data_IF_151019501621
#
_entry.id   IF_151019501621
#
_cell.length_a   1.000
_cell.length_b   1.000
_cell.length_c   1.000
_cell.angle_alpha   90.00
_cell.angle_beta   90.00
_cell.angle_gamma   90.00
#
_symmetry.space_group_name_H-M   'P 1'
#
loop_
_entity.id
_entity.type
_entity.pdbx_description
1 polymer ?
#
# COMPACT_ATOMS: atom_id res chain seq x y z
N UNK A 1 34.90 -19.63 7.59
CA UNK A 1 35.00 -18.29 7.87
C UNK A 1 34.19 -17.41 7.39
N UNK A 2 33.59 -17.74 5.98
CA UNK A 2 32.76 -16.71 5.03
C UNK A 2 31.28 -17.13 5.80
N UNK A 3 31.19 -18.53 6.40
CA UNK A 3 29.63 -18.73 6.78
C UNK A 3 29.62 -17.83 8.29
N UNK A 4 30.35 -18.04 9.12
CA UNK A 4 30.34 -17.18 10.13
C UNK A 4 30.31 -15.58 9.86
N UNK A 5 31.21 -15.16 9.37
CA UNK A 5 30.72 -13.64 9.10
C UNK A 5 29.75 -13.08 8.14
N UNK A 6 29.36 -14.16 7.46
CA UNK A 6 27.90 -13.86 7.00
C UNK A 6 26.39 -14.22 7.99
N UNK A 7 27.20 -15.15 9.07
CA UNK A 7 26.08 -15.18 9.65
C UNK A 7 26.10 -13.93 11.43
N UNK A 8 27.02 -13.60 11.39
CA UNK A 8 27.25 -12.56 11.96
C UNK A 8 26.83 -11.09 11.40
N UNK A 9 26.64 -10.82 10.01
CA UNK A 9 26.31 -9.60 9.59
C UNK A 9 25.08 -9.82 9.39
N UNK A 10 24.15 -10.86 9.28
CA UNK A 10 22.66 -11.26 9.28
C UNK A 10 22.30 -10.87 10.79
N UNK A 11 22.75 -11.12 11.90
CA UNK A 11 22.75 -10.68 13.17
C UNK A 11 22.80 -9.48 13.74
N UNK A 12 23.58 -8.86 13.37
CA UNK A 12 23.72 -7.38 13.38
C UNK A 12 22.99 -6.50 12.63
N UNK A 13 22.65 -7.05 11.36
CA UNK A 13 21.29 -6.46 10.29
C UNK A 13 19.94 -6.20 11.56
N UNK A 14 19.87 -7.61 11.25
CA UNK A 14 18.58 -7.96 12.33
C UNK A 14 18.44 -6.78 13.40
N UNK A 15 19.26 -6.77 14.30
CA UNK A 15 19.75 -6.01 15.75
C UNK A 15 19.44 -4.87 15.34
N UNK A 16 20.06 -4.08 14.36
CA UNK A 16 19.93 -2.67 14.12
C UNK A 16 18.88 -2.35 13.46
N UNK A 17 18.57 -3.04 12.37
CA UNK A 17 17.11 -3.15 11.77
C UNK A 17 16.12 -2.75 13.14
N UNK A 18 15.63 -3.88 13.86
CA UNK A 18 14.51 -4.08 14.71
C UNK A 18 14.69 -2.67 15.82
N UNK A 19 15.81 -2.52 15.99
CA UNK A 19 16.26 -1.14 17.10
C UNK A 19 16.25 -0.08 16.03
N UNK A 20 16.05 -0.07 14.91
CA UNK A 20 15.70 1.41 14.37
C UNK A 20 14.08 1.69 13.98
N UNK A 21 13.61 0.04 13.90
CA UNK A 21 12.40 0.16 14.43
C UNK A 21 11.57 0.50 15.57
N UNK A 22 12.25 0.13 17.30
CA UNK A 22 11.18 0.73 18.02
C UNK A 22 12.20 2.49 18.04
N UNK A 23 12.78 3.34 18.04
CA UNK A 23 13.76 4.01 18.18
C UNK A 23 12.63 4.91 17.13
N UNK A 24 12.05 4.54 15.70
CA UNK A 24 11.12 5.17 14.98
C UNK A 24 9.58 5.22 15.86
N UNK A 25 9.42 4.50 16.40
CA UNK A 25 7.82 4.37 17.03
C UNK A 25 8.07 5.41 18.49
N UNK A 26 9.01 5.71 18.59
CA UNK A 26 9.39 6.25 20.07
C UNK A 26 9.48 7.54 19.44
N UNK A 27 9.59 8.49 18.18
CA UNK A 27 9.68 9.01 17.63
C UNK A 27 11.27 10.14 17.69
N UNK A 28 12.02 9.19 18.33
CA UNK A 28 13.85 9.12 18.25
C UNK A 28 14.16 9.14 16.85
N UNK A 29 13.68 10.09 16.14
CA UNK A 29 14.03 9.82 14.44
C UNK A 29 15.97 9.78 14.35
N UNK A 30 16.04 10.42 15.35
CA UNK A 30 18.26 10.43 15.12
C UNK A 30 18.68 9.15 15.12
N UNK A 31 18.23 8.45 16.67
CA UNK A 31 18.88 7.23 16.96
C UNK A 31 18.31 6.25 15.84
N UNK A 32 17.10 6.08 15.39
CA UNK A 32 16.56 5.50 13.88
C UNK A 32 16.86 5.50 12.87
N UNK A 33 17.64 6.72 12.43
CA UNK A 33 18.50 6.76 11.68
C UNK A 33 20.07 6.37 11.72
N UNK A 34 20.56 6.23 13.05
CA UNK A 34 21.78 6.23 13.02
C UNK A 34 21.80 4.39 12.98
N UNK A 35 20.59 3.29 13.35
CA UNK A 35 20.25 1.99 13.58
C UNK A 35 20.17 1.86 12.07
N UNK A 36 19.30 2.41 11.33
CA UNK A 36 18.89 1.88 10.03
C UNK A 36 20.02 1.51 8.99
N UNK A 37 21.32 3.14 9.33
CA UNK A 37 22.39 3.40 8.10
C UNK A 37 22.97 2.09 9.01
N UNK A 38 22.95 1.51 10.20
CA UNK A 38 24.17 0.60 10.74
C UNK A 38 24.19 -0.63 9.99
N UNK A 39 22.46 -0.86 10.18
CA UNK A 39 21.88 -1.88 9.33
C UNK A 39 22.14 -2.12 7.78
N UNK A 40 21.82 -1.16 7.37
CA UNK A 40 22.68 -1.09 5.82
C UNK A 40 23.90 -1.22 5.24
N UNK A 41 25.17 -0.71 6.49
CA UNK A 41 26.22 -1.49 6.43
C UNK A 41 26.53 -2.85 6.43
N UNK A 42 25.60 -3.20 7.31
CA UNK A 42 25.71 -5.65 7.95
C UNK A 42 25.18 -5.94 6.48
N UNK A 43 24.00 -5.19 5.53
CA UNK A 43 23.58 -5.60 4.57
C UNK A 43 23.03 -4.84 3.35
N UNK A 44 23.94 -4.49 2.76
CA UNK A 44 23.31 -3.59 1.59
C UNK A 44 22.42 -3.42 0.74
N UNK A 45 21.61 -4.64 0.74
CA UNK A 45 20.79 -5.36 -0.33
C UNK A 45 19.30 -5.52 0.67
N UNK A 46 18.88 -5.42 1.47
CA UNK A 46 17.47 -5.23 2.09
C UNK A 46 16.76 -3.91 2.24
N UNK A 47 15.90 -4.05 1.59
CA UNK A 47 14.44 -3.12 1.43
C UNK A 47 13.99 -1.91 2.81
N UNK A 48 13.77 -3.11 3.35
CA UNK A 48 13.38 -2.73 4.62
C UNK A 48 13.74 -1.20 5.53
N UNK A 49 15.25 -0.71 5.94
CA UNK A 49 15.40 -0.05 6.76
C UNK A 49 15.53 1.34 5.49
N UNK A 50 15.35 1.18 4.33
CA UNK A 50 15.17 2.15 3.49
C UNK A 50 13.67 3.03 3.58
N UNK A 51 12.67 1.93 3.71
CA UNK A 51 11.26 2.26 4.06
C UNK A 51 11.59 2.75 5.51
N UNK A 52 12.14 2.67 6.85
CA UNK A 52 12.14 3.06 7.99
C UNK A 52 12.56 4.73 7.29
N UNK A 53 14.12 4.55 6.67
CA UNK A 53 14.65 6.03 6.54
C UNK A 53 13.91 7.12 5.59
N UNK A 54 13.25 6.51 4.81
CA UNK A 54 12.31 7.32 3.86
C UNK A 54 10.80 7.82 5.37
N UNK A 55 10.66 7.25 6.11
CA UNK A 55 9.39 7.78 7.00
C UNK A 55 10.26 8.66 7.59
N UNK A 56 11.74 8.71 8.04
CA UNK A 56 11.84 9.88 8.92
C UNK A 56 11.72 10.89 8.01
N UNK A 57 12.25 10.30 6.97
CA UNK A 57 12.64 11.94 6.20
C UNK A 57 10.73 12.50 6.03
N UNK A 58 10.17 11.44 5.43
CA UNK A 58 8.52 12.36 5.35
C UNK A 58 8.13 12.91 7.42
N UNK A 59 9.17 12.92 7.92
CA UNK A 59 8.56 13.29 9.38
C UNK A 59 8.86 14.67 9.68
N UNK A 60 10.33 15.15 9.17
CA UNK A 60 11.42 16.04 8.72
C UNK A 60 10.93 16.72 7.75
N UNK A 61 10.11 16.83 6.87
CA UNK A 61 9.10 17.02 5.84
C UNK A 61 10.18 17.30 4.66
N UNK A 62 11.19 16.44 4.57
CA UNK A 62 12.21 16.20 3.13
C UNK A 62 11.68 15.66 2.56
N UNK A 63 10.85 15.89 1.61
CA UNK A 63 10.24 14.64 0.10
C UNK A 63 11.42 14.51 -0.33
N UNK A 64 11.78 15.13 -0.79
CA UNK A 64 13.51 14.49 -1.74
C UNK A 64 13.98 13.75 -1.45
N UNK A 65 14.76 13.73 0.15
CA UNK A 65 15.31 12.66 0.51
C UNK A 65 14.65 11.40 0.83
N UNK A 66 13.48 11.49 1.00
CA UNK A 66 12.07 10.52 1.01
C UNK A 66 12.17 9.66 -0.36
N UNK A 67 11.67 10.72 -1.39
CA UNK A 67 12.09 9.86 -2.70
C UNK A 67 13.10 8.46 -2.81
N UNK A 68 13.75 9.30 -2.64
CA UNK A 68 15.63 8.59 -2.84
C UNK A 68 15.24 7.64 -2.04
N UNK A 69 15.12 7.61 -1.02
CA UNK A 69 14.98 6.38 -0.13
C UNK A 69 13.63 4.93 -0.50
N UNK A 70 12.51 5.58 -0.93
CA UNK A 70 11.66 4.73 -1.60
C UNK A 70 12.32 4.00 -2.91
N UNK A 71 13.12 5.03 -3.77
CA UNK A 71 13.41 4.59 -4.82
C UNK A 71 14.66 3.16 -4.58
N UNK A 72 15.45 3.54 -3.49
CA UNK A 72 16.23 2.47 -3.36
C UNK A 72 15.30 1.01 -2.72
N UNK A 73 14.47 1.21 -2.06
CA UNK A 73 13.54 0.69 -1.07
C UNK A 73 12.59 -0.74 -2.50
N UNK A 74 12.50 0.49 -3.26
CA UNK A 74 11.33 -0.38 -4.72
C UNK A 74 12.80 -1.27 -5.41
N UNK A 75 14.39 -0.85 -5.58
CA UNK A 75 14.98 -1.28 -6.21
C UNK A 75 15.37 -2.89 -5.58
N UNK A 76 15.43 -3.22 -4.33
CA UNK A 76 15.55 -3.99 -3.65
C UNK A 76 14.16 -4.78 -3.08
N UNK A 77 13.07 -4.58 -3.95
CA UNK A 77 12.10 -5.77 -4.03
C UNK A 77 10.94 -5.22 -3.31
N UNK A 78 10.72 -4.57 -2.13
CA UNK A 78 9.58 -3.35 -1.69
C UNK A 78 9.09 -2.33 -2.51
N UNK A 79 8.62 -3.07 -3.72
CA UNK A 79 8.16 -1.91 -4.81
C UNK A 79 6.75 -1.51 -4.71
N UNK A 80 5.61 -2.94 -4.08
CA UNK A 80 4.25 -1.76 -3.70
C UNK A 80 4.21 -1.14 -2.62
N UNK A 81 4.95 -1.29 -1.69
CA UNK A 81 5.07 -0.78 -0.38
C UNK A 81 5.74 1.23 -0.89
N UNK A 82 7.03 0.97 -1.70
CA UNK A 82 7.93 2.15 -2.14
C UNK A 82 6.91 3.03 -3.28
N UNK A 83 6.11 2.54 -3.93
CA UNK A 83 5.04 2.44 -4.48
C UNK A 83 4.40 3.24 -3.72
N UNK A 84 3.11 2.87 -3.09
CA UNK A 84 2.57 3.66 -2.17
C UNK A 84 3.26 4.82 -1.53
N UNK A 85 4.08 4.58 -1.10
CA UNK A 85 4.62 5.39 -0.15
C UNK A 85 5.28 6.53 -0.93
N UNK A 86 5.47 6.79 -2.45
CA UNK A 86 5.59 7.66 -3.50
C UNK A 86 4.49 8.73 -3.77
N UNK A 87 3.11 7.45 -3.42
CA UNK A 87 2.22 7.94 -4.18
C UNK A 87 2.03 8.92 -2.81
N UNK A 88 1.94 8.53 -1.43
CA UNK A 88 1.68 9.47 -0.11
C UNK A 88 2.15 10.63 -0.16
N UNK A 89 3.40 10.99 -0.36
CA UNK A 89 4.42 12.07 -0.72
C UNK A 89 3.52 12.79 -1.79
N UNK A 90 3.50 12.13 -3.14
CA UNK A 90 2.56 13.29 -4.09
C UNK A 90 1.30 13.86 -3.61
N UNK A 91 0.53 12.67 -3.09
CA UNK A 91 -1.21 13.22 -3.10
C UNK A 91 -0.48 14.47 -1.63
N UNK A 92 0.04 14.19 -0.96
CA UNK A 92 0.85 15.56 0.29
C UNK A 92 0.95 16.80 -0.34
N UNK A 93 1.58 16.77 -1.49
CA UNK A 93 2.09 17.84 -2.42
C UNK A 93 0.96 18.54 -3.28
N UNK A 94 -0.08 17.84 -3.10
CA UNK A 94 -1.41 18.14 -4.40
C UNK A 94 -1.34 17.92 -5.47
N UNK A 95 0.26 16.73 -5.83
CA UNK A 95 0.12 16.28 -7.16
C UNK A 95 -0.28 14.79 -7.52
N UNK A 96 -2.02 15.13 -7.52
CA UNK A 96 -2.92 14.04 -7.31
C UNK A 96 -2.89 13.40 -8.66
N UNK A 97 -2.43 13.70 -9.85
CA UNK A 97 -2.28 12.81 -11.21
C UNK A 97 -1.36 12.16 -10.87
N UNK A 98 0.09 12.12 -9.96
CA UNK A 98 0.94 11.15 -9.81
C UNK A 98 0.54 10.30 -8.98
N UNK A 99 0.14 11.29 -7.88
CA UNK A 99 -0.03 10.14 -7.06
C UNK A 99 -1.11 8.71 -7.43
N UNK A 100 -1.90 9.09 -8.11
CA UNK A 100 -3.06 7.80 -8.77
C UNK A 100 -1.89 7.24 -9.32
N UNK A 101 -1.11 7.44 -10.95
CA UNK A 101 -0.23 6.50 -10.73
C UNK A 101 0.73 6.10 -10.46
N UNK A 102 1.08 6.26 -9.02
CA UNK A 102 1.99 5.46 -8.30
C UNK A 102 1.18 4.35 -7.42
N UNK A 103 -0.31 5.19 -7.18
CA UNK A 103 -0.92 3.66 -6.29
C UNK A 103 -1.50 2.91 -7.23
N UNK A 104 -1.51 3.16 -8.12
CA UNK A 104 -2.07 2.15 -9.78
C UNK A 104 -0.99 1.17 -9.49
N UNK A 105 0.35 1.58 -9.96
CA UNK A 105 1.43 0.42 -9.93
C UNK A 105 1.75 -0.29 -8.76
N UNK A 106 1.14 0.37 -7.65
CA UNK A 106 1.62 0.02 -6.40
C UNK A 106 0.56 -1.32 -6.31
N UNK A 107 -0.93 -1.50 -6.51
CA UNK A 107 -1.79 -2.44 -7.16
C UNK A 107 -1.59 -3.10 -7.71
N UNK A 108 -1.46 -2.77 -8.57
CA UNK A 108 -0.30 -3.87 -9.93
C UNK A 108 0.58 -4.99 -9.17
N UNK A 109 1.38 -4.08 -8.81
CA UNK A 109 2.88 -5.02 -8.04
C UNK A 109 2.39 -5.44 -6.76
N UNK A 110 1.12 -5.09 -5.76
CA UNK A 110 0.55 -6.12 -4.82
C UNK A 110 -0.73 -5.72 -5.21
N UNK A 111 -1.97 -6.43 -5.65
CA UNK A 111 -3.06 -6.66 -5.27
C UNK A 111 -3.56 -6.60 -4.19
N UNK A 112 -3.11 -7.05 -2.81
CA UNK A 112 -3.27 -6.69 -1.31
C UNK A 112 -3.40 -6.03 -0.79
N UNK A 113 -2.37 -4.74 -1.35
CA UNK A 113 -1.46 -3.24 -0.90
C UNK A 113 -3.12 -2.92 -0.50
N UNK A 114 -3.53 -3.08 0.76
CA UNK A 114 -4.74 -2.45 1.44
C UNK A 114 -4.65 -0.37 1.29
N UNK A 115 -2.83 -0.03 1.63
CA UNK A 115 -3.07 1.42 1.52
C UNK A 115 -3.03 1.84 0.15
N UNK A 116 -2.27 1.25 -0.93
CA UNK A 116 -2.43 1.39 -2.48
C UNK A 116 -3.85 1.51 -3.24
N UNK A 117 -4.54 0.77 -2.65
CA UNK A 117 -6.00 0.32 -3.08
C UNK A 117 -6.88 1.58 -2.73
N UNK A 118 -7.08 1.78 -1.07
CA UNK A 118 -7.26 2.85 -0.39
C UNK A 118 -7.40 4.19 -1.12
N UNK A 119 -6.36 4.23 -1.60
CA UNK A 119 -5.69 5.50 -2.07
C UNK A 119 -6.18 5.55 -3.02
N UNK A 120 -5.89 4.58 -4.17
CA UNK A 120 -6.32 4.63 -5.60
C UNK A 120 -7.62 4.59 -5.71
N UNK A 121 -8.53 4.57 -4.95
CA UNK A 121 -9.82 4.51 -5.13
C UNK A 121 -10.12 5.96 -4.32
N UNK A 122 -9.70 6.59 -3.48
CA UNK A 122 -9.96 7.86 -3.30
C UNK A 122 -9.10 8.51 -3.87
N UNK A 123 -8.33 8.96 -4.63
CA UNK A 123 -7.76 9.68 -6.17
C UNK A 123 -8.68 9.66 -6.89
N UNK A 124 -9.10 8.36 -7.24
CA UNK A 124 -10.20 8.29 -8.24
C UNK A 124 -11.87 8.90 -8.21
N UNK A 125 -11.62 8.84 -7.28
CA UNK A 125 -13.13 9.45 -6.98
C UNK A 125 -12.80 11.05 -7.27
N UNK A 126 -11.27 11.91 -6.46
CA UNK A 126 -10.94 13.14 -6.87
C UNK A 126 -11.10 13.69 -7.94
N UNK A 127 -10.38 12.73 -9.30
CA UNK A 127 -10.06 13.08 -10.09
C UNK A 127 -11.16 12.49 -11.39
N UNK A 128 -12.19 11.97 -11.21
CA UNK A 128 -13.22 11.57 -12.22
C UNK A 128 -13.19 10.13 -12.81
N UNK A 129 -11.52 9.12 -12.48
CA UNK A 129 -11.23 8.58 -12.74
C UNK A 129 -11.70 7.18 -12.44
N UNK A 130 -12.71 6.88 -12.05
CA UNK A 130 -13.54 5.35 -11.53
C UNK A 130 -13.60 4.42 -12.68
N UNK A 131 -13.71 4.57 -13.48
CA UNK A 131 -13.78 3.59 -14.43
C UNK A 131 -12.25 3.30 -14.53
N UNK A 132 -10.78 3.39 -14.62
CA UNK A 132 -9.67 2.89 -14.18
C UNK A 132 -9.67 2.44 -12.90
N UNK A 133 -9.77 3.14 -11.89
CA UNK A 133 -10.07 2.51 -10.97
C UNK A 133 -10.95 0.62 -10.63
N UNK A 134 -12.04 0.56 -11.15
CA UNK A 134 -12.47 -0.56 -11.66
C UNK A 134 -12.20 -1.32 -12.96
N UNK A 135 -11.07 -1.45 -13.46
CA UNK A 135 -10.34 -1.92 -14.11
C UNK A 135 -9.58 -2.43 -13.35
N UNK A 136 -8.87 -1.87 -12.66
CA UNK A 136 -8.09 -2.42 -11.39
C UNK A 136 -8.18 -3.48 -10.35
N UNK A 137 -9.68 -3.43 -10.15
CA UNK A 137 -10.07 -3.63 -8.50
C UNK A 137 -10.58 -4.58 -9.69
N UNK A 138 -11.32 -4.69 -10.80
CA UNK A 138 -11.07 -6.06 -11.23
C UNK A 138 -10.31 -7.31 -11.29
N UNK A 139 -9.11 -6.76 -11.91
CA UNK A 139 -8.00 -7.41 -11.78
C UNK A 139 -7.72 -7.82 -10.64
N UNK A 140 -7.47 -7.18 -9.60
CA UNK A 140 -7.04 -7.17 -8.53
C UNK A 140 -8.09 -8.47 -7.69
N UNK A 141 -9.31 -8.48 -8.38
CA UNK A 141 -10.50 -9.72 -7.46
C UNK A 141 -10.44 -10.37 -8.07
N UNK A 142 -9.98 -10.90 -9.68
CA UNK A 142 -9.12 -11.90 -10.16
C UNK A 142 -8.18 -12.49 -9.28
N UNK A 143 -7.16 -11.94 -9.19
CA UNK A 143 -6.15 -12.69 -8.53
C UNK A 143 -6.90 -12.70 -6.96
N UNK A 144 -7.43 -12.65 -5.93
CA UNK A 144 -7.82 -12.95 -5.01
C UNK A 144 -9.26 -12.81 -4.77
N UNK A 145 -9.91 -13.86 -5.29
CA UNK A 145 -11.28 -13.90 -5.45
C UNK A 145 -12.42 -14.02 -4.21
N UNK A 146 -11.47 -14.26 -3.00
CA UNK A 146 -12.27 -14.44 -1.80
C UNK A 146 -12.08 -13.52 -0.43
N UNK A 147 -11.47 -12.46 -1.13
CA UNK A 147 -11.04 -10.87 -0.80
C UNK A 147 -12.36 -10.05 -0.27
N UNK A 148 -12.98 -10.22 0.44
CA UNK A 148 -14.58 -9.49 0.54
C UNK A 148 -14.34 -7.83 0.16
N UNK A 149 -12.78 -7.22 1.02
CA UNK A 149 -12.53 -5.97 0.51
C UNK A 149 -12.46 -5.27 -0.60
N UNK A 150 -12.01 -6.58 -1.44
CA UNK A 150 -11.88 -5.52 -3.05
C UNK A 150 -13.26 -5.95 -3.90
N UNK A 151 -13.80 -6.98 -2.99
CA UNK A 151 -15.24 -6.64 -4.03
C UNK A 151 -16.21 -5.66 -3.55
N UNK A 152 -15.91 -5.75 -2.58
CA UNK A 152 -16.91 -4.15 -1.08
C UNK A 152 -16.46 -2.61 -2.08
N UNK A 153 -15.32 -2.62 -2.47
CA UNK A 153 -14.43 -1.71 -3.22
C UNK A 153 -15.14 -1.47 -4.55
N UNK A 154 -15.01 -2.50 -5.27
CA UNK A 154 -15.97 -2.48 -6.34
C UNK A 154 -17.09 -2.13 -6.57
N UNK A 155 -17.35 -2.74 -5.86
CA UNK A 155 -18.89 -2.60 -5.87
C UNK A 155 -19.15 -1.17 -5.82
N UNK A 156 -18.59 -0.34 -4.69
CA UNK A 156 -18.50 1.10 -4.44
C UNK A 156 -17.92 1.99 -5.34
N UNK A 157 -17.32 1.56 -6.43
CA UNK A 157 -16.63 2.58 -7.48
C UNK A 157 -17.76 2.62 -8.75
N UNK A 158 -18.61 0.93 -8.58
CA UNK A 158 -19.50 0.69 -9.76
C UNK A 158 -21.16 1.29 -9.19
N UNK A 159 -21.22 1.33 -8.21
CA UNK A 159 -22.17 2.31 -7.56
C UNK A 159 -22.64 3.44 -8.07
N UNK A 160 -21.12 4.08 -7.85
CA UNK A 160 -21.02 5.71 -8.10
C UNK A 160 -20.95 6.35 -9.79
N UNK A 161 -20.44 5.03 -10.52
CA UNK A 161 -20.94 4.77 -12.10
C UNK A 161 -22.10 4.87 -12.53
N UNK A 162 -23.28 4.69 -11.72
CA UNK A 162 -24.20 4.50 -11.98
C UNK A 162 -24.66 2.65 -12.59
N UNK A 163 -23.24 1.85 -12.66
CA UNK A 163 -23.32 0.51 -12.63
C UNK A 163 -24.33 -0.57 -11.62
N UNK A 164 -25.33 -0.28 -11.16
CA UNK A 164 -25.53 -0.97 -10.10
C UNK A 164 -26.07 -2.57 -10.39
N UNK A 165 -26.57 -2.90 -11.58
CA UNK A 165 -26.44 -4.20 -11.29
C UNK A 165 -24.94 -5.19 -11.62
N UNK A 166 -23.63 -4.66 -11.89
CA UNK A 166 -22.63 -5.40 -11.63
C UNK A 166 -21.95 -4.82 -10.37
N UNK A 167 -22.39 -4.09 -9.90
CA UNK A 167 -21.94 -4.25 -8.17
C UNK A 167 -23.02 -4.77 -7.38
N UNK A 168 -24.41 -5.01 -7.69
CA UNK A 168 -25.13 -6.30 -7.35
C UNK A 168 -24.18 -7.61 -7.00
N UNK A 169 -23.58 -7.94 -8.42
CA UNK A 169 -23.34 -9.12 -8.98
C UNK A 169 -22.06 -9.70 -7.87
N UNK A 170 -20.97 -8.58 -7.44
CA UNK A 170 -20.30 -8.65 -6.34
C UNK A 170 -20.66 -8.60 -5.30
N UNK A 171 -21.86 -8.01 -4.46
CA UNK A 171 -22.12 -8.17 -3.10
C UNK A 171 -22.88 -9.91 -3.64
N UNK A 172 -23.30 -10.30 -4.24
CA UNK A 172 -23.98 -11.37 -4.35
C UNK A 172 -22.57 -12.52 -4.19
N UNK A 173 -21.53 -12.29 -5.17
CA UNK A 173 -20.99 -13.03 -4.89
C UNK A 173 -19.83 -13.06 -3.03
N UNK A 174 -20.39 -12.39 -2.79
CA UNK A 174 -19.64 -12.01 -1.56
C UNK A 174 -20.83 -12.93 -0.14
N UNK A 175 -21.93 -12.60 -0.65
CA UNK A 175 -23.26 -13.39 0.13
C UNK A 175 -22.93 -14.91 -0.08
N UNK A 176 -22.34 -15.41 -1.08
CA UNK A 176 -21.94 -17.03 -1.79
C UNK A 176 -21.27 -17.46 -0.70
N UNK A 177 -20.25 -16.61 -0.13
CA UNK A 177 -19.27 -17.04 0.32
C UNK A 177 -18.76 -17.28 1.94
N UNK A 178 -19.40 -15.74 1.77
CA UNK A 178 -19.20 -15.23 3.31
C UNK A 178 -20.87 -14.75 3.65
N UNK A 179 -21.64 -15.64 4.16
CA UNK A 179 -23.31 -15.33 3.94
C UNK A 179 -23.52 -14.23 5.20
N UNK A 180 -22.54 -14.50 6.21
CA UNK A 180 -22.42 -13.59 7.77
C UNK A 180 -22.02 -12.52 7.35
N UNK A 181 -21.48 -11.86 6.43
CA UNK A 181 -20.81 -10.62 5.85
C UNK A 181 -21.95 -9.27 6.43
N UNK A 182 -21.42 -8.46 6.97
CA UNK A 182 -22.27 -7.15 7.80
C UNK A 182 -23.16 -6.50 6.76
N UNK A 183 -21.32 -6.23 6.19
CA UNK A 183 -20.55 -5.04 4.97
C UNK A 183 -21.83 -5.39 3.58
N UNK A 184 -21.51 -6.86 3.27
CA UNK A 184 -22.11 -6.93 2.20
C UNK A 184 -23.38 -7.37 1.96
N UNK A 185 -24.08 -7.02 3.56
CA UNK A 185 -25.52 -7.63 3.26
C UNK A 185 -26.25 -5.64 3.04
N UNK A 186 -25.54 -4.41 4.29
CA UNK A 186 -25.70 -3.39 4.30
C UNK A 186 -25.63 -2.68 2.61
N UNK A 187 -24.60 -2.90 2.28
CA UNK A 187 -24.38 -2.74 0.53
C UNK A 187 -25.58 -3.46 -0.20
N UNK A 188 -25.85 -4.34 0.07
CA UNK A 188 -26.46 -4.51 -0.96
C UNK A 188 -28.10 -3.93 -0.63
N UNK A 189 -28.68 -4.34 0.58
CA UNK A 189 -30.24 -3.13 1.05
C UNK A 189 -29.76 -1.70 0.49
N UNK A 190 -28.51 -1.05 0.33
CA UNK A 190 -28.21 0.15 -0.01
C UNK A 190 -28.42 0.28 -1.52
N UNK A 191 -28.06 -0.32 -2.34
CA UNK A 191 -28.06 -0.60 -3.87
C UNK A 191 -29.77 -1.25 -4.18
N UNK A 192 -30.28 -1.76 -3.51
CA UNK A 192 -31.87 -2.48 -3.76
C UNK A 192 -33.00 -1.40 -3.23
N UNK A 193 -32.54 -0.14 -2.57
CA UNK A 193 -33.52 0.87 -2.06
C UNK A 193 -32.97 1.73 -3.38
N UNK A 194 -32.03 2.07 -3.90
CA UNK A 194 -31.70 3.19 -4.70
C UNK A 194 -32.20 2.49 -6.21
N UNK A 195 -32.43 1.83 -6.01
CA UNK A 195 -33.12 1.15 -7.59
C UNK A 195 -34.30 1.12 -8.02
#
# INVERSE_FOLDING_TARGET
>A
MEEIMSSQNQLDYEINKELGECYLFMGDFDKAEDYYKKANTSMETQPEPYMGLATIAIQRGDFDTAMDFYNKAFDFGLQDKALAGMGLIKMELGEDEEAFSYFEKAAHANPANAVALNCLVREGYKLNRLESVVSVLEECVNIFPDREELRISLAGCLISLGRNKEAIKQIETVLEYNPSSIVAREFFNHIMLAA
#
